data_IF_447113289274
#
_entry.id   IF_447113289274
#
_cell.length_a   1.000
_cell.length_b   1.000
_cell.length_c   1.000
_cell.angle_alpha   90.00
_cell.angle_beta   90.00
_cell.angle_gamma   90.00
#
_symmetry.space_group_name_H-M   'P 1'
#
loop_
_entity.id
_entity.type
_entity.pdbx_description
1 polymer ?
#
# COMPACT_ATOMS: atom_id res chain seq x y z
N UNK A 1 -8.45 -5.44 -8.77
CA UNK A 1 -8.84 -5.90 -7.63
C UNK A 1 -10.18 -6.10 -7.40
N UNK A 2 -11.00 -5.35 -7.24
CA UNK A 2 -12.58 -5.77 -6.82
C UNK A 2 -13.36 -6.61 -8.19
N UNK A 3 -13.35 -6.16 -9.04
CA UNK A 3 -13.28 -7.32 -9.99
C UNK A 3 -13.36 -8.71 -9.88
N UNK A 4 -11.67 -9.06 -9.98
CA UNK A 4 -11.44 -10.05 -10.26
C UNK A 4 -11.77 -10.84 -8.84
N UNK A 5 -12.06 -10.22 -7.25
CA UNK A 5 -12.48 -10.63 -6.48
C UNK A 5 -13.87 -11.07 -6.27
N UNK A 6 -14.32 -10.23 -6.69
CA UNK A 6 -15.96 -10.16 -7.25
C UNK A 6 -16.77 -11.74 -7.88
N UNK A 7 -15.88 -11.37 -9.00
CA UNK A 7 -16.03 -13.10 -10.03
C UNK A 7 -15.68 -13.82 -9.60
N UNK A 8 -14.83 -13.87 -8.44
CA UNK A 8 -13.68 -15.34 -8.42
C UNK A 8 -14.04 -15.62 -6.91
N UNK A 9 -14.94 -15.15 -6.22
CA UNK A 9 -15.65 -15.05 -4.35
C UNK A 9 -16.05 -16.11 -5.13
N UNK A 10 -16.32 -17.24 -5.20
CA UNK A 10 -16.92 -18.73 -5.09
C UNK A 10 -15.72 -19.62 -5.64
N UNK A 11 -14.78 -19.27 -5.95
CA UNK A 11 -13.90 -20.32 -6.42
C UNK A 11 -12.90 -20.60 -5.42
N UNK A 12 -12.75 -20.02 -4.45
CA UNK A 12 -11.85 -20.52 -3.85
C UNK A 12 -12.24 -20.81 -2.59
N UNK A 13 -12.52 -22.20 -1.92
CA UNK A 13 -12.70 -22.88 -1.18
C UNK A 13 -11.84 -22.91 -0.42
N UNK A 14 -10.68 -23.03 -0.06
CA UNK A 14 -9.26 -22.98 0.81
C UNK A 14 -9.73 -21.63 1.35
N UNK A 15 -9.82 -20.73 0.96
CA UNK A 15 -9.79 -19.49 2.14
C UNK A 15 -11.06 -17.98 1.52
N UNK A 16 -11.71 -18.46 1.99
CA UNK A 16 -13.27 -16.93 1.61
C UNK A 16 -12.09 -16.06 2.01
N UNK A 17 -11.42 -15.82 2.91
CA UNK A 17 -11.27 -14.19 3.24
C UNK A 17 -10.32 -13.77 2.24
N UNK A 18 -9.68 -14.65 1.44
CA UNK A 18 -8.46 -13.89 0.03
C UNK A 18 -9.60 -12.76 -0.75
N UNK A 19 -10.82 -12.98 -1.20
CA UNK A 19 -11.44 -12.97 -2.02
C UNK A 19 -11.83 -11.74 -1.35
N UNK A 20 -12.60 -11.51 -0.36
CA UNK A 20 -13.25 -10.53 1.21
C UNK A 20 -12.18 -9.51 0.75
N UNK A 21 -10.66 -9.95 1.22
CA UNK A 21 -9.61 -8.67 1.37
C UNK A 21 -9.50 -8.21 0.23
N UNK A 22 -9.29 -8.62 -0.88
CA UNK A 22 -8.98 -8.33 -2.74
C UNK A 22 -10.30 -6.96 -2.90
N UNK A 23 -11.43 -7.05 -2.01
CA UNK A 23 -12.43 -6.52 -2.42
C UNK A 23 -12.43 -4.97 -1.64
N UNK A 24 -11.98 -5.42 0.06
CA UNK A 24 -12.18 -4.48 0.81
C UNK A 24 -10.39 -3.67 0.82
N UNK A 25 -9.57 -4.09 0.32
CA UNK A 25 -8.61 -3.40 -0.46
C UNK A 25 -8.23 -2.50 -1.08
N UNK A 26 -9.09 -3.12 -2.26
CA UNK A 26 -9.67 -2.51 -3.77
C UNK A 26 -10.37 -1.47 -3.93
N UNK A 27 -11.79 -1.81 -2.30
CA UNK A 27 -12.57 -0.22 -2.47
C UNK A 27 -11.99 0.76 -1.51
N UNK A 28 -11.28 0.72 -0.43
CA UNK A 28 -10.60 1.47 0.20
C UNK A 28 -9.89 2.46 -0.70
N UNK A 29 -8.74 1.99 -1.45
CA UNK A 29 -7.81 2.35 -2.44
C UNK A 29 -8.54 3.42 -3.31
N UNK A 30 -10.23 2.23 -3.64
CA UNK A 30 -10.43 3.80 -5.14
C UNK A 30 -10.69 4.79 -4.58
N UNK A 31 -11.93 4.58 -3.23
CA UNK A 31 -12.00 5.85 -2.16
C UNK A 31 -11.13 6.75 -2.43
N UNK A 32 -10.10 6.24 -2.17
CA UNK A 32 -9.23 7.02 -1.70
C UNK A 32 -8.69 8.22 -2.81
N UNK A 33 -8.45 6.96 -3.65
CA UNK A 33 -7.96 8.17 -5.39
C UNK A 33 -9.28 8.96 -5.62
N UNK A 34 -10.33 8.74 -5.51
CA UNK A 34 -11.10 9.76 -5.69
C UNK A 34 -11.76 10.44 -4.71
N UNK A 35 -11.45 10.67 -3.62
CA UNK A 35 -11.79 11.72 -2.82
C UNK A 35 -10.65 12.55 -3.12
N UNK A 36 -8.89 12.22 -3.60
CA UNK A 36 -8.08 13.26 -3.97
C UNK A 36 -8.41 13.65 -5.25
N UNK A 37 -9.30 13.21 -5.93
CA UNK A 37 -9.52 13.46 -7.22
C UNK A 37 -10.45 14.74 -7.60
N UNK A 38 -11.28 14.86 -6.29
CA UNK A 38 -12.71 15.85 -6.12
C UNK A 38 -11.85 16.96 -5.68
N UNK A 39 -10.87 16.68 -4.59
CA UNK A 39 -10.69 17.59 -3.96
C UNK A 39 -9.18 18.38 -4.90
N UNK A 40 -8.62 18.11 -5.96
CA UNK A 40 -7.92 18.47 -6.75
C UNK A 40 -8.85 18.83 -7.88
N UNK A 41 -9.97 18.36 -8.24
CA UNK A 41 -10.75 19.30 -9.32
C UNK A 41 -11.51 20.88 -8.49
N UNK A 42 -12.14 20.41 -7.07
CA UNK A 42 -12.88 21.57 -6.96
C UNK A 42 -11.86 22.61 -6.20
N UNK A 43 -9.92 22.63 -6.53
CA UNK A 43 -9.10 23.13 -5.95
C UNK A 43 -9.11 24.55 -7.09
N UNK A 44 -9.83 24.93 -7.68
CA UNK A 44 -10.50 27.04 -8.06
C UNK A 44 -9.84 27.91 -7.16
N UNK A 45 -10.56 27.15 -5.79
CA UNK A 45 -10.61 28.64 -4.82
C UNK A 45 -9.76 28.04 -3.50
N UNK A 46 -8.64 27.46 -3.57
CA UNK A 46 -7.87 27.30 -2.16
C UNK A 46 -8.20 26.84 -1.08
N UNK A 47 -8.98 26.54 -0.81
CA UNK A 47 -9.80 26.02 0.14
C UNK A 47 -9.30 24.63 0.87
N UNK A 48 -8.78 25.13 2.34
CA UNK A 48 -8.33 24.19 3.22
C UNK A 48 -8.93 22.77 2.93
N UNK A 49 -8.28 22.02 3.20
CA UNK A 49 -8.76 20.29 3.19
C UNK A 49 -9.64 20.68 4.72
N UNK A 50 -11.00 20.08 4.52
CA UNK A 50 -11.37 20.25 5.70
C UNK A 50 -10.96 19.00 6.91
N UNK A 51 -10.70 19.57 7.98
CA UNK A 51 -10.32 18.34 9.40
C UNK A 51 -10.88 17.22 8.89
N UNK A 52 -12.19 16.93 8.52
CA UNK A 52 -13.17 15.70 8.62
C UNK A 52 -11.96 14.61 7.74
N UNK A 53 -11.89 15.27 6.52
CA UNK A 53 -11.28 14.73 5.25
C UNK A 53 -9.45 14.50 5.40
N UNK A 54 -8.91 14.94 6.64
CA UNK A 54 -7.75 14.54 6.91
C UNK A 54 -7.13 13.24 8.13
N UNK A 55 -8.77 13.49 8.85
CA UNK A 55 -8.77 12.36 9.41
C UNK A 55 -9.31 11.01 8.85
N UNK A 56 -9.91 11.66 7.74
CA UNK A 56 -10.58 9.98 7.42
C UNK A 56 -9.49 9.47 6.32
N UNK A 57 -8.57 10.43 5.85
CA UNK A 57 -7.30 10.24 5.57
C UNK A 57 -6.25 9.42 5.85
N UNK A 58 -6.36 9.69 7.03
CA UNK A 58 -5.55 8.84 8.33
C UNK A 58 -5.83 7.61 8.96
N UNK A 59 -7.13 7.48 8.91
CA UNK A 59 -8.22 6.38 9.09
C UNK A 59 -8.22 5.06 7.76
N UNK A 60 -8.25 5.89 6.83
CA UNK A 60 -7.65 4.80 5.59
C UNK A 60 -6.46 4.58 5.63
N UNK A 61 -5.82 5.39 5.57
CA UNK A 61 -3.98 4.60 6.00
C UNK A 61 -4.38 3.70 6.82
N UNK A 62 -4.41 3.56 7.66
CA UNK A 62 -4.38 2.66 8.93
C UNK A 62 -5.26 1.58 8.67
N UNK A 63 -5.86 1.68 8.26
CA UNK A 63 -7.65 0.71 8.05
C UNK A 63 -6.76 -0.29 6.49
N UNK A 64 -5.67 0.63 5.29
CA UNK A 64 -5.17 -0.17 4.45
C UNK A 64 -3.73 -1.06 5.16
N UNK A 65 -3.97 -0.58 6.00
CA UNK A 65 -2.20 -0.60 6.69
C UNK A 65 -2.18 -2.47 7.58
N UNK A 66 -3.29 -2.26 8.31
CA UNK A 66 -4.05 -3.66 9.09
C UNK A 66 -4.65 -4.39 8.33
N UNK A 67 -5.07 -4.46 7.18
CA UNK A 67 -5.64 -5.33 6.17
C UNK A 67 -4.01 -5.81 5.43
N UNK A 68 -3.55 -4.48 5.09
CA UNK A 68 -2.24 -5.72 4.32
C UNK A 68 -1.75 -6.27 4.70
N UNK A 69 -1.24 -6.61 6.30
CA UNK A 69 -0.73 -7.14 7.16
C UNK A 69 -1.65 -9.05 7.55
N UNK A 70 -2.97 -8.80 7.55
CA UNK A 70 -3.85 -9.68 7.79
C UNK A 70 -4.03 -10.26 6.06
N UNK A 71 -3.94 -9.93 4.54
CA UNK A 71 -3.79 -10.27 3.52
C UNK A 71 -2.56 -11.18 3.51
N UNK A 72 -1.13 -10.40 4.05
CA UNK A 72 -0.30 -11.67 3.90
C UNK A 72 0.02 -12.45 4.95
N UNK A 73 -0.58 -12.68 5.67
CA UNK A 73 -0.80 -14.03 6.63
C UNK A 73 -1.99 -14.67 6.11
N UNK A 74 -3.01 -14.42 5.24
CA UNK A 74 -4.22 -15.33 4.59
C UNK A 74 -3.34 -15.90 3.00
N UNK A 75 -2.39 -15.28 2.55
CA UNK A 75 -2.42 -15.81 1.24
C UNK A 75 -1.07 -16.88 1.55
N UNK A 76 0.11 -15.80 2.77
CA UNK A 76 0.85 -17.37 3.31
C UNK A 76 0.16 -18.61 4.12
N UNK A 77 -0.57 -18.62 4.47
CA UNK A 77 -1.24 -19.39 5.20
C UNK A 77 -1.96 -20.66 4.01
N UNK A 78 -2.29 -19.86 3.40
CA UNK A 78 -2.79 -20.40 1.97
C UNK A 78 -1.71 -20.80 1.08
N UNK A 79 -0.61 -20.40 1.06
CA UNK A 79 0.07 -21.43 0.62
C UNK A 79 0.22 -22.65 0.53
N UNK A 80 0.26 -23.30 1.59
CA UNK A 80 0.48 -24.76 2.28
C UNK A 80 -0.76 -25.85 2.05
N UNK A 81 -1.33 -24.99 1.81
CA UNK A 81 -3.15 -26.50 1.42
C UNK A 81 -3.65 -25.80 -0.14
N UNK A 82 -2.76 -25.13 -0.69
CA UNK A 82 -3.88 -24.32 -2.54
C UNK A 82 -3.30 -25.55 -3.40
N UNK A 83 -4.71 -25.97 -3.53
CA UNK A 83 -4.44 -26.86 -5.13
C UNK A 83 -5.34 -26.17 -6.59
N UNK A 84 -4.53 -26.12 -7.28
CA UNK A 84 -5.09 -25.50 -8.48
C UNK A 84 -5.94 -26.89 -9.30
N UNK A 85 -5.68 -27.92 -8.89
CA UNK A 85 -6.73 -28.56 -9.21
C UNK A 85 -8.24 -28.69 -8.88
N UNK A 86 -9.03 -28.67 -10.25
CA UNK A 86 -10.41 -28.85 -9.65
C UNK A 86 -11.41 -30.02 -9.35
N UNK A 87 -10.32 -30.58 -9.26
CA UNK A 87 -10.85 -32.70 -8.60
C UNK A 87 -10.59 -32.35 -7.16
N UNK A 88 -9.58 -31.74 -6.95
CA UNK A 88 -9.02 -31.22 -5.34
C UNK A 88 -9.98 -30.98 -4.11
N UNK A 89 -11.39 -31.01 -4.48
CA UNK A 89 -12.53 -30.87 -3.93
C UNK A 89 -11.90 -29.51 -2.75
N UNK A 90 -11.84 -29.48 -1.81
CA UNK A 90 -12.21 -27.95 -0.48
C UNK A 90 -11.29 -27.17 -0.68
N UNK A 91 -9.79 -28.36 -1.00
CA UNK A 91 -8.46 -27.57 -1.40
C UNK A 91 -8.46 -26.34 -2.98
N UNK A 92 -9.29 -26.72 -3.13
CA UNK A 92 -9.78 -25.96 -4.95
C UNK A 92 -9.52 -24.28 -4.57
N UNK A 93 -8.31 -23.46 -5.47
CA UNK A 93 -8.53 -22.51 -5.30
C UNK A 93 -8.21 -21.90 -7.02
N UNK A 94 -8.68 -21.19 -7.63
CA UNK A 94 -8.48 -20.43 -9.50
C UNK A 94 -7.04 -19.85 -9.10
N UNK A 95 -6.35 -20.26 -10.09
CA UNK A 95 -5.14 -19.83 -10.03
C UNK A 95 -4.70 -18.20 -9.83
N UNK A 96 -6.03 -17.66 -11.01
CA UNK A 96 -5.44 -15.86 -11.34
C UNK A 96 -5.92 -15.41 -10.12
N UNK A 97 -6.80 -15.83 -9.36
CA UNK A 97 -7.31 -15.01 -7.86
C UNK A 97 -5.88 -15.29 -6.56
N UNK A 98 -5.22 -16.31 -6.98
CA UNK A 98 -3.79 -16.32 -6.20
C UNK A 98 -2.93 -16.09 -6.42
N UNK A 99 -2.78 -15.71 -7.64
CA UNK A 99 -1.31 -15.31 -8.39
C UNK A 99 -1.49 -13.43 -8.02
N UNK A 100 -2.68 -13.23 -8.67
CA UNK A 100 -2.80 -12.01 -8.76
C UNK A 100 -2.75 -11.04 -6.74
N UNK A 101 -3.48 -11.93 -5.92
CA UNK A 101 -3.42 -11.37 -4.72
C UNK A 101 -1.76 -11.22 -4.20
N UNK A 102 -0.63 -12.98 -4.85
CA UNK A 102 0.30 -13.18 -4.53
C UNK A 102 1.23 -11.45 -4.99
N UNK A 103 1.21 -11.19 -6.48
CA UNK A 103 1.46 -10.54 -6.94
C UNK A 103 1.31 -8.61 -6.15
N UNK A 104 0.41 -8.72 -5.77
CA UNK A 104 0.27 -6.99 -5.42
C UNK A 104 1.10 -7.39 -4.08
N UNK A 105 0.72 -7.86 -3.20
CA UNK A 105 2.04 -8.02 -2.38
C UNK A 105 2.82 -7.87 -2.44
N UNK A 106 3.82 -8.78 -3.20
CA UNK A 106 4.81 -8.79 -3.30
C UNK A 106 5.53 -7.06 -3.76
N UNK A 107 4.29 -6.96 -5.10
CA UNK A 107 4.57 -5.27 -5.22
C UNK A 107 4.74 -4.19 -4.46
N UNK A 108 3.69 -4.55 -3.60
CA UNK A 108 3.39 -3.42 -2.29
C UNK A 108 5.05 -3.03 -1.37
N UNK A 109 5.34 -4.33 -1.74
CA UNK A 109 6.78 -4.68 -0.20
C UNK A 109 7.85 -4.07 -1.02
N UNK A 110 8.28 -4.11 -2.67
CA UNK A 110 8.90 -3.20 -3.12
C UNK A 110 8.78 -1.76 -3.62
N UNK A 111 7.77 -1.66 -3.46
CA UNK A 111 7.06 -0.36 -3.47
C UNK A 111 7.62 0.49 -1.63
N UNK A 112 7.47 -0.55 -0.65
CA UNK A 112 7.92 0.10 0.64
C UNK A 112 9.48 0.07 0.79
N UNK A 113 9.95 -0.83 -0.07
CA UNK A 113 11.26 -0.59 0.06
C UNK A 113 12.23 0.33 -0.34
N UNK A 114 11.65 0.41 -1.92
CA UNK A 114 12.43 1.40 -2.58
C UNK A 114 12.28 3.10 -1.74
N UNK A 115 10.92 3.09 -1.30
CA UNK A 115 10.57 4.71 -0.48
C UNK A 115 11.47 4.72 0.75
N UNK A 116 11.97 3.69 1.67
CA UNK A 116 12.31 3.50 2.59
C UNK A 116 13.85 3.89 2.23
N UNK A 117 14.67 3.32 0.96
CA UNK A 117 15.71 3.61 0.35
C UNK A 117 16.15 5.02 0.39
N UNK A 118 14.80 5.37 -0.81
CA UNK A 118 15.53 7.02 -0.84
C UNK A 118 15.15 7.75 0.13
N UNK A 119 14.03 7.48 1.01
CA UNK A 119 13.92 8.29 2.13
C UNK A 119 15.18 8.73 2.89
N UNK A 120 15.97 7.33 3.27
CA UNK A 120 17.05 7.29 3.79
C UNK A 120 18.23 7.83 3.34
N UNK A 121 18.60 7.70 2.18
CA UNK A 121 19.21 8.11 1.20
C UNK A 121 19.44 9.86 1.02
N UNK A 122 18.13 10.47 0.97
CA UNK A 122 17.84 11.91 0.99
C UNK A 122 17.63 12.25 2.33
N UNK A 123 17.36 11.44 3.29
CA UNK A 123 17.61 12.53 4.48
C UNK A 123 19.75 12.36 5.11
N UNK A 124 20.15 11.59 4.88
CA UNK A 124 21.64 11.01 4.90
C UNK A 124 22.44 12.36 3.97
N UNK A 125 21.90 12.65 2.86
CA UNK A 125 22.13 13.75 2.00
C UNK A 125 21.99 14.91 2.72
N UNK A 126 20.54 15.92 2.67
CA UNK A 126 20.80 16.51 3.55
C UNK A 126 21.43 17.08 4.40
N UNK A 127 21.65 15.93 5.29
CA UNK A 127 21.87 16.26 6.69
C UNK A 127 23.67 16.42 6.49
N UNK A 128 24.07 16.08 5.48
CA UNK A 128 25.51 15.64 5.32
C UNK A 128 26.00 17.23 4.17
N UNK A 129 25.27 17.60 3.53
CA UNK A 129 24.98 19.47 3.03
C UNK A 129 25.06 20.27 4.06
N UNK A 130 23.79 20.30 5.04
CA UNK A 130 24.01 21.22 6.21
C UNK A 130 25.09 20.82 7.29
N UNK A 131 25.36 20.22 7.59
CA UNK A 131 27.12 20.03 7.95
C UNK A 131 27.77 20.97 7.52
N UNK A 132 27.98 20.54 6.04
CA UNK A 132 29.21 21.08 5.31
C UNK A 132 29.00 22.84 5.00
N UNK A 133 27.89 22.37 5.02
CA UNK A 133 27.19 24.50 4.97
C UNK A 133 28.13 24.87 6.31
N UNK A 134 27.44 24.59 7.66
CA UNK A 134 28.14 25.29 8.85
C UNK A 134 29.68 25.29 9.20
N UNK A 135 30.20 23.96 9.07
CA UNK A 135 31.62 23.88 8.82
C UNK A 135 32.55 25.23 7.80
N UNK A 136 31.88 25.74 6.56
CA UNK A 136 32.21 26.92 5.30
C UNK A 136 32.05 28.08 6.12
N UNK A 137 30.84 28.01 7.23
CA UNK A 137 30.82 29.73 7.35
C UNK A 137 32.22 29.96 9.41
N UNK A 138 32.13 28.95 9.69
CA UNK A 138 33.18 28.99 10.92
C UNK A 138 34.70 29.30 10.12
N UNK A 139 35.02 28.60 8.95
CA UNK A 139 36.07 28.65 8.33
C UNK A 139 36.48 30.46 8.00
N UNK A 140 35.02 30.79 7.76
CA UNK A 140 34.87 32.40 7.22
C UNK A 140 35.54 33.50 8.54
N UNK A 141 35.45 33.55 9.28
CA UNK A 141 34.82 33.93 10.54
C UNK A 141 36.44 34.01 11.30
N UNK A 142 37.19 33.28 10.77
CA UNK A 142 38.99 32.99 11.60
C UNK A 142 39.69 33.63 10.31
N UNK A 143 39.33 34.11 8.96
CA UNK A 143 40.37 34.59 8.52
C UNK A 143 40.50 36.36 8.73
N UNK A 144 41.43 36.63 9.51
CA UNK A 144 42.10 38.10 9.71
C UNK A 144 41.97 39.01 8.77
#
# INVERSE_FOLDING_TARGET
MVIIGFVNRYQCTVNSKIPVWLIVTGSLTLIRSAISFIYRVKDEHKQLRPIIVRLFDGLLHLNIFIWFILGTIWVYWAYSYVSYDKTAGPNYCDQLTYVFTFVIITVSYVIMLFSCLSFCCCCCCVCFRHHNRHNRQSHQIDEP
#
